data_IF_184570361673
#
_entry.id   IF_184570361673
#
_cell.length_a   1.000
_cell.length_b   1.000
_cell.length_c   1.000
_cell.angle_alpha   90.00
_cell.angle_beta   90.00
_cell.angle_gamma   90.00
#
_symmetry.space_group_name_H-M   'P 1'
#
loop_
_entity.id
_entity.type
_entity.pdbx_description
1 polymer ?
#
# COMPACT_ATOMS: atom_id res chain seq x y z
N UNK A 1 -0.11 11.15 0.05
CA UNK A 1 -1.32 10.14 -0.23
C UNK A 1 -0.70 9.83 -1.66
N UNK A 2 -0.83 8.94 -2.26
CA UNK A 2 0.01 8.06 -3.54
C UNK A 2 -1.16 7.81 -4.16
N UNK A 3 -1.55 8.97 -5.38
CA UNK A 3 -2.79 8.62 -6.12
C UNK A 3 -2.26 7.78 -7.44
N UNK A 4 -2.79 6.59 -7.87
CA UNK A 4 -2.98 5.76 -9.02
C UNK A 4 -3.34 6.50 -10.20
N UNK A 5 -2.31 7.12 -10.74
CA UNK A 5 -1.88 7.82 -12.07
C UNK A 5 -3.04 7.23 -13.56
N UNK A 6 -3.87 7.91 -13.78
CA UNK A 6 -4.68 7.35 -15.14
C UNK A 6 -6.02 6.81 -14.38
N UNK A 7 -6.71 6.20 -13.00
CA UNK A 7 -7.33 6.23 -12.19
C UNK A 7 -7.95 7.06 -10.91
N UNK A 8 -6.77 7.75 -10.39
CA UNK A 8 -7.65 8.59 -9.42
C UNK A 8 -6.85 10.16 -9.43
N UNK A 9 -5.87 10.15 -10.52
CA UNK A 9 -5.14 11.36 -10.59
C UNK A 9 -5.24 11.28 -12.46
N UNK A 10 -5.29 12.01 -13.08
CA UNK A 10 -5.17 12.35 -14.72
C UNK A 10 -4.51 13.50 -14.36
N UNK A 11 -3.08 12.97 -15.10
CA UNK A 11 -2.35 14.13 -15.50
C UNK A 11 -2.97 14.86 -16.55
N UNK A 12 -2.66 16.27 -16.80
CA UNK A 12 -3.01 16.80 -17.86
C UNK A 12 -4.87 16.78 -18.31
N UNK A 13 -5.15 16.71 -17.12
CA UNK A 13 -6.83 16.96 -17.45
C UNK A 13 -7.24 18.11 -18.53
N UNK A 14 -6.79 19.32 -18.47
CA UNK A 14 -6.95 20.52 -19.19
C UNK A 14 -7.09 20.17 -20.80
N UNK A 15 -5.74 19.01 -21.13
CA UNK A 15 -5.68 18.78 -22.28
C UNK A 15 -6.26 17.36 -22.85
N UNK A 16 -6.97 16.86 -22.02
CA UNK A 16 -7.82 15.30 -22.04
C UNK A 16 -9.02 15.66 -21.71
N UNK A 17 -9.74 17.01 -21.10
CA UNK A 17 -11.12 17.35 -21.22
C UNK A 17 -11.67 16.65 -22.61
N UNK A 18 -11.58 16.61 -23.98
CA UNK A 18 -12.36 16.57 -25.11
C UNK A 18 -12.35 15.06 -25.00
N UNK A 19 -11.43 14.08 -24.62
CA UNK A 19 -11.82 12.83 -24.23
C UNK A 19 -12.33 12.04 -22.95
N UNK A 20 -12.64 12.94 -21.99
CA UNK A 20 -13.39 12.68 -20.95
C UNK A 20 -14.31 11.39 -20.99
N UNK A 21 -15.05 11.35 -22.00
CA UNK A 21 -16.16 10.25 -22.12
C UNK A 21 -15.61 9.15 -22.16
N UNK A 22 -14.69 8.84 -22.68
CA UNK A 22 -13.86 7.34 -23.50
C UNK A 22 -13.35 6.82 -22.29
N UNK A 23 -12.30 8.32 -21.44
CA UNK A 23 -11.78 7.44 -19.85
C UNK A 23 -12.83 7.11 -18.86
N UNK A 24 -14.00 7.62 -18.94
CA UNK A 24 -15.14 7.21 -18.00
C UNK A 24 -14.81 5.82 -18.50
N UNK A 25 -15.93 5.29 -19.24
CA UNK A 25 -15.80 4.36 -20.19
C UNK A 25 -14.64 3.40 -19.60
N UNK A 26 -13.74 3.60 -19.76
CA UNK A 26 -12.40 2.41 -19.29
C UNK A 26 -12.54 2.46 -17.61
N UNK A 27 -12.98 3.04 -16.80
CA UNK A 27 -13.58 2.56 -15.65
C UNK A 27 -12.59 3.67 -15.06
N UNK A 28 -12.04 5.05 -15.33
CA UNK A 28 -11.39 6.02 -14.81
C UNK A 28 -12.49 6.68 -14.19
N UNK A 29 -11.52 7.90 -13.39
CA UNK A 29 -12.32 8.76 -12.66
C UNK A 29 -12.06 10.19 -13.18
N UNK A 30 -13.26 10.87 -13.43
CA UNK A 30 -13.19 12.24 -14.35
C UNK A 30 -12.65 13.50 -13.53
N UNK A 31 -12.35 13.03 -12.24
CA UNK A 31 -11.87 14.22 -11.01
C UNK A 31 -10.40 13.78 -9.91
N UNK A 32 -9.94 14.70 -10.09
CA UNK A 32 -8.80 14.27 -8.84
C UNK A 32 -9.07 14.07 -7.14
N UNK A 33 -8.92 13.41 -6.70
CA UNK A 33 -8.86 12.80 -5.47
C UNK A 33 -7.92 13.80 -4.97
N UNK A 34 -8.63 14.13 -3.58
CA UNK A 34 -7.56 15.15 -2.41
C UNK A 34 -6.41 13.93 -2.07
N UNK A 35 -5.60 14.85 -1.75
CA UNK A 35 -4.43 14.51 -1.65
C UNK A 35 -3.72 15.37 0.29
N UNK A 36 -3.51 14.24 0.72
CA UNK A 36 -2.84 14.56 2.36
C UNK A 36 -1.56 14.59 2.17
N UNK A 37 -1.29 15.40 3.20
CA UNK A 37 0.27 16.38 2.72
C UNK A 37 0.79 15.46 3.82
N UNK A 38 -0.03 14.93 5.19
CA UNK A 38 0.50 14.27 5.94
C UNK A 38 0.17 12.80 6.08
N UNK A 39 0.70 12.41 6.63
CA UNK A 39 0.51 10.69 7.38
C UNK A 39 -0.08 10.59 8.82
N UNK A 40 -1.35 10.30 8.55
CA UNK A 40 -2.24 10.01 9.61
C UNK A 40 -1.84 8.92 10.42
N UNK A 41 -1.72 9.23 11.88
CA UNK A 41 -2.12 7.96 12.78
C UNK A 41 -3.19 8.41 13.21
N UNK A 42 -4.16 7.33 13.55
CA UNK A 42 -5.28 6.91 14.36
C UNK A 42 -4.88 6.63 15.91
N UNK A 43 -5.76 7.35 17.16
CA UNK A 43 -5.82 7.00 18.02
C UNK A 43 -6.91 6.44 18.17
N UNK A 44 -7.13 5.26 19.13
CA UNK A 44 -8.09 4.01 19.08
C UNK A 44 -7.85 4.42 20.60
N UNK A 45 -8.79 4.25 21.76
CA UNK A 45 -8.18 4.34 23.36
C UNK A 45 -9.04 2.44 23.56
N UNK A 46 -8.55 1.78 23.91
CA UNK A 46 -9.53 0.25 24.39
C UNK A 46 -8.77 -0.22 25.53
N UNK A 47 -9.42 -0.19 26.33
CA UNK A 47 -8.84 -1.34 27.46
C UNK A 47 -8.07 0.17 28.56
N UNK A 48 -7.81 1.25 28.70
CA UNK A 48 -7.61 2.20 29.52
C UNK A 48 -6.08 2.01 28.52
N UNK A 49 -5.42 1.56 27.49
CA UNK A 49 -4.51 1.82 26.35
C UNK A 49 -4.83 2.46 24.95
N UNK A 50 -4.26 3.33 24.88
CA UNK A 50 -3.98 4.27 23.16
C UNK A 50 -3.21 3.35 22.40
N UNK A 51 -3.75 2.96 21.61
CA UNK A 51 -3.28 2.38 20.28
C UNK A 51 -3.33 2.92 19.03
N UNK A 52 -2.29 3.10 18.69
CA UNK A 52 -2.09 3.69 17.15
C UNK A 52 -2.11 3.06 15.76
N UNK A 53 -3.02 3.25 15.29
CA UNK A 53 -2.84 2.71 14.03
C UNK A 53 -3.15 3.45 12.76
N UNK A 54 -2.77 2.77 11.46
CA UNK A 54 -3.02 3.98 9.91
C UNK A 54 -3.47 3.19 8.71
N UNK A 55 -4.20 3.38 8.47
CA UNK A 55 -5.29 2.93 7.49
C UNK A 55 -4.54 3.66 5.57
N UNK A 56 -3.34 3.01 5.23
CA UNK A 56 -3.20 3.00 3.62
C UNK A 56 -3.94 2.39 2.88
N UNK A 57 -4.60 3.53 1.87
CA UNK A 57 -5.70 3.17 0.85
C UNK A 57 -5.05 2.12 -0.41
N UNK A 58 -5.68 1.49 -0.64
CA UNK A 58 -5.85 0.63 -1.83
C UNK A 58 -4.02 0.74 -2.30
N UNK A 59 -3.50 0.97 -3.08
CA UNK A 59 -2.78 1.02 -4.08
C UNK A 59 -1.39 1.63 -3.18
N UNK A 60 -1.78 2.46 -2.11
CA UNK A 60 -0.62 3.07 -1.64
C UNK A 60 0.28 2.15 -1.03
N UNK A 61 -0.56 0.74 -0.57
CA UNK A 61 -0.24 -0.33 0.44
C UNK A 61 0.94 -1.20 -0.78
N UNK A 62 1.29 -0.77 -2.27
CA UNK A 62 2.19 -1.36 -3.15
C UNK A 62 3.95 -0.52 -2.80
N UNK A 63 3.64 0.98 -2.42
CA UNK A 63 4.62 1.82 -2.39
C UNK A 63 5.52 1.27 -0.68
N UNK A 64 6.32 0.40 -0.48
CA UNK A 64 7.10 -0.02 0.67
C UNK A 64 7.37 0.87 1.58
N UNK A 65 8.36 2.31 1.11
CA UNK A 65 8.67 3.52 2.12
C UNK A 65 7.53 4.34 2.39
N UNK A 66 6.83 4.18 1.35
CA UNK A 66 5.50 5.15 1.60
C UNK A 66 4.86 4.45 3.02
N UNK A 67 4.46 3.21 2.71
CA UNK A 67 4.00 2.45 3.74
C UNK A 67 4.43 2.05 5.10
N UNK A 68 6.03 1.94 4.98
CA UNK A 68 7.39 1.76 6.18
C UNK A 68 6.93 3.57 6.79
N UNK A 69 6.15 4.47 6.43
CA UNK A 69 6.80 5.88 7.16
C UNK A 69 5.31 5.69 7.72
N UNK A 70 3.84 5.01 7.73
CA UNK A 70 3.28 5.37 8.81
C UNK A 70 3.84 4.41 10.11
N UNK A 71 4.45 3.11 9.98
CA UNK A 71 5.24 2.25 11.31
C UNK A 71 6.44 3.59 11.74
N UNK A 72 7.09 4.56 11.00
CA UNK A 72 7.99 5.51 11.77
C UNK A 72 7.09 6.39 12.57
N UNK A 73 6.03 6.47 12.12
CA UNK A 73 5.32 7.55 12.92
C UNK A 73 4.42 7.04 13.75
N UNK A 74 5.01 5.80 13.99
CA UNK A 74 4.20 5.35 16.04
C UNK A 74 3.12 4.17 15.14
N UNK A 75 2.79 3.98 13.82
CA UNK A 75 1.86 3.27 13.93
C UNK A 75 1.69 1.98 14.14
N UNK A 76 1.39 0.87 15.52
CA UNK A 76 1.52 0.13 16.06
C UNK A 76 0.83 -1.04 15.46
N UNK A 77 -0.22 -0.58 14.54
CA UNK A 77 -0.99 -2.27 13.49
C UNK A 77 -1.83 -1.18 12.27
N UNK A 78 -1.67 -1.53 11.06
CA UNK A 78 -1.37 -1.35 10.06
C UNK A 78 -2.65 -1.71 9.23
N UNK A 79 -3.83 -0.81 8.55
CA UNK A 79 -5.34 -1.28 7.73
C UNK A 79 -4.72 -1.14 5.89
N UNK A 80 -5.01 -1.95 5.42
CA UNK A 80 -5.26 -1.32 3.90
C UNK A 80 -6.81 -1.67 3.64
N UNK A 81 -7.32 -0.50 3.23
CA UNK A 81 -8.63 -0.64 2.82
C UNK A 81 -8.91 -0.75 1.04
N UNK A 82 -8.91 -1.30 0.53
CA UNK A 82 -8.84 -1.71 -1.17
C UNK A 82 -10.62 -1.97 -1.55
N UNK A 83 -10.40 -1.46 -2.95
CA UNK A 83 -11.53 -2.52 -4.03
C UNK A 83 -10.53 -2.96 -5.13
N UNK A 84 -10.71 -4.13 -4.77
CA UNK A 84 -9.84 -5.32 -6.05
C UNK A 84 -10.52 -5.36 -7.15
N UNK A 85 -11.82 -4.57 -7.11
CA UNK A 85 -12.84 -5.19 -8.46
C UNK A 85 -12.32 -4.69 -9.91
N UNK A 86 -11.24 -3.64 -9.49
CA UNK A 86 -10.43 -3.14 -10.68
C UNK A 86 -9.75 -3.90 -11.90
N UNK A 87 -9.28 -5.31 -11.10
CA UNK A 87 -8.44 -6.09 -12.02
C UNK A 87 -9.38 -7.03 -12.16
N UNK A 88 -10.71 -7.42 -11.98
CA UNK A 88 -11.32 -8.76 -12.11
C UNK A 88 -10.96 -9.92 -11.43
N UNK A 89 -11.47 -10.93 -11.57
CA UNK A 89 -10.90 -12.39 -11.12
C UNK A 89 -9.87 -12.34 -12.23
N UNK A 90 -8.64 -11.51 -11.73
CA UNK A 90 -7.43 -12.01 -12.26
C UNK A 90 -5.99 -12.67 -11.36
N UNK A 91 -5.05 -12.58 -11.59
CA UNK A 91 -4.09 -12.63 -10.82
C UNK A 91 -3.66 -11.12 -10.59
N UNK A 92 -4.26 -9.85 -10.80
CA UNK A 92 -3.54 -8.71 -10.23
C UNK A 92 -4.09 -8.64 -8.61
N UNK A 93 -5.43 -9.40 -8.30
CA UNK A 93 -6.13 -8.83 -7.00
C UNK A 93 -4.63 -9.64 -5.71
N UNK A 94 -4.47 -10.87 -6.52
CA UNK A 94 -3.99 -11.61 -5.66
C UNK A 94 -2.50 -11.05 -5.47
N UNK A 95 -1.54 -10.57 -6.32
CA UNK A 95 -0.27 -9.80 -6.50
C UNK A 95 -0.45 -8.60 -5.73
N UNK A 96 -1.50 -7.88 -5.82
CA UNK A 96 -1.65 -6.83 -4.77
C UNK A 96 -1.88 -7.12 -3.53
N UNK A 97 -2.45 -8.49 -2.72
CA UNK A 97 -2.84 -9.09 -2.06
C UNK A 97 -0.92 -9.69 -1.32
N UNK A 98 -0.40 -9.94 -2.25
CA UNK A 98 1.00 -10.28 -1.81
C UNK A 98 1.54 -9.06 -1.64
N UNK A 99 1.44 -7.96 -1.94
CA UNK A 99 2.02 -6.86 -1.34
C UNK A 99 2.28 -6.05 0.31
N UNK A 100 0.48 -6.49 1.22
CA UNK A 100 0.39 -6.29 1.93
C UNK A 100 0.89 -7.35 2.66
N UNK A 101 1.65 -8.41 2.12
CA UNK A 101 2.24 -9.72 2.88
C UNK A 101 3.77 -9.48 3.52
N UNK A 102 4.28 -8.57 2.23
CA UNK A 102 5.57 -7.86 1.72
C UNK A 102 5.79 -6.97 2.96
N UNK A 103 4.33 -5.72 2.91
CA UNK A 103 4.93 -4.42 4.20
C UNK A 103 4.25 -5.21 5.81
N UNK A 104 3.60 -6.46 6.07
CA UNK A 104 3.80 -7.16 7.26
C UNK A 104 4.98 -7.23 7.74
N UNK A 105 5.83 -8.15 6.88
CA UNK A 105 7.39 -8.42 6.88
C UNK A 105 8.08 -7.29 7.34
N UNK A 106 8.24 -6.65 6.33
CA UNK A 106 9.06 -4.83 6.45
C UNK A 106 8.78 -4.25 7.81
N UNK A 107 7.76 -3.79 8.13
CA UNK A 107 7.37 -3.27 9.03
C UNK A 107 7.10 -3.67 10.75
N UNK A 108 7.56 -5.29 10.23
CA UNK A 108 7.17 -6.28 11.48
C UNK A 108 5.75 -6.09 12.55
N UNK A 109 4.42 -5.76 11.49
CA UNK A 109 3.61 -5.44 12.10
C UNK A 109 2.78 -6.47 11.15
N UNK A 110 1.03 -6.50 12.01
CA UNK A 110 -0.02 -7.35 11.75
C UNK A 110 -0.37 -5.96 10.75
N UNK A 111 -0.84 -6.68 9.54
CA UNK A 111 -1.36 -5.48 8.53
C UNK A 111 -3.16 -6.50 8.43
N UNK A 112 -3.84 -5.79 8.73
CA UNK A 112 -5.57 -6.12 8.65
C UNK A 112 -5.95 -5.54 7.07
N UNK A 113 -6.58 -6.38 6.05
CA UNK A 113 -6.96 -6.17 4.76
C UNK A 113 -8.22 -6.20 4.46
N UNK A 114 -8.83 -5.33 4.66
CA UNK A 114 -10.44 -4.88 4.46
C UNK A 114 -10.84 -4.72 2.84
N UNK A 115 -10.91 -5.59 1.80
CA UNK A 115 -11.30 -5.35 0.25
C UNK A 115 -12.63 -5.81 0.42
N UNK A 116 -13.11 -4.78 -0.53
CA UNK A 116 -14.66 -4.54 -1.26
C UNK A 116 -15.11 -5.51 -1.88
N UNK A 117 -13.82 -5.80 -3.11
CA UNK A 117 -14.25 -7.38 -4.05
C UNK A 117 -12.84 -7.43 -3.99
N UNK A 118 -12.11 -8.57 -3.76
CA UNK A 118 -10.47 -8.59 -3.33
C UNK A 118 -10.22 -9.73 -2.66
N UNK A 119 -9.30 -10.14 -1.52
CA UNK A 119 -8.95 -10.63 -0.51
C UNK A 119 -8.62 -9.98 0.87
N UNK A 120 -9.73 -10.31 1.47
CA UNK A 120 -10.07 -9.41 3.37
C UNK A 120 -9.04 -10.94 3.69
N UNK A 121 -8.82 -9.88 5.41
CA UNK A 121 -8.02 -11.01 6.28
C UNK A 121 -6.76 -10.29 7.11
N UNK A 122 -6.65 -11.48 7.58
CA UNK A 122 -5.32 -11.09 8.83
C UNK A 122 -4.44 -11.77 8.10
N UNK A 123 -2.62 -10.58 8.72
CA UNK A 123 -1.59 -11.18 7.70
C UNK A 123 -0.63 -10.92 9.34
N UNK A 124 0.11 -12.10 9.79
CA UNK A 124 1.24 -11.49 10.69
C UNK A 124 2.42 -11.01 10.27
N UNK A 125 2.60 -10.19 11.64
CA UNK A 125 4.29 -9.44 11.16
C UNK A 125 5.56 -10.70 10.41
N UNK A 126 5.23 -11.65 10.33
CA UNK A 126 6.21 -12.73 9.40
C UNK A 126 5.42 -12.99 7.93
N UNK A 127 4.35 -12.36 7.44
CA UNK A 127 3.78 -12.26 6.30
C UNK A 127 2.89 -13.51 6.04
N UNK A 128 2.68 -14.39 7.53
CA UNK A 128 1.55 -15.83 6.92
C UNK A 128 0.09 -14.80 7.17
N UNK A 129 -0.38 -15.40 6.30
CA UNK A 129 -1.93 -15.41 5.96
C UNK A 129 -2.63 -16.27 7.16
N UNK A 130 -3.20 -15.42 7.89
CA UNK A 130 -4.27 -16.16 9.02
C UNK A 130 -5.81 -16.46 8.12
N UNK A 131 -6.41 -15.98 9.15
CA UNK A 131 -7.88 -16.22 8.14
C UNK A 131 -8.51 -15.25 6.90
N UNK A 132 -9.30 -15.42 6.46
CA UNK A 132 -9.39 -14.55 5.04
C UNK A 132 -10.70 -14.88 4.62
N UNK A 133 -11.44 -13.86 3.78
CA UNK A 133 -12.65 -13.58 2.97
C UNK A 133 -12.31 -13.90 1.47
N UNK A 134 -12.28 -14.98 0.45
CA UNK A 134 -11.74 -15.01 -0.72
C UNK A 134 -12.58 -13.55 -1.46
N UNK A 135 -11.68 -14.09 -3.24
CA UNK A 135 -12.77 -12.55 -3.89
C UNK A 135 -13.89 -13.10 -4.06
N UNK A 136 -14.53 -12.49 -4.19
CA UNK A 136 -16.25 -11.67 -4.14
C UNK A 136 -16.88 -12.61 -3.17
N UNK A 137 -16.45 -12.92 -1.98
CA UNK A 137 -17.35 -13.11 -0.73
C UNK A 137 -17.97 -12.20 0.35
N UNK A 138 -18.72 -12.24 0.85
CA UNK A 138 -19.44 -11.41 1.74
C UNK A 138 -19.43 -12.11 3.07
N UNK A 139 -18.86 -11.59 3.94
CA UNK A 139 -18.59 -12.03 5.21
C UNK A 139 -17.90 -11.51 6.15
N UNK A 140 -17.95 -11.74 7.49
CA UNK A 140 -16.45 -10.98 8.42
C UNK A 140 -15.78 -12.11 8.83
N UNK A 141 -14.22 -11.69 9.06
CA UNK A 141 -13.78 -12.45 9.55
C UNK A 141 -12.73 -11.46 10.79
N UNK A 142 -12.66 -12.57 11.89
CA UNK A 142 -12.48 -11.83 13.29
C UNK A 142 -11.28 -12.07 13.76
N UNK A 143 -10.26 -11.84 14.38
CA UNK A 143 -8.76 -12.39 14.83
C UNK A 143 -8.79 -11.29 16.12
N UNK A 144 -7.70 -11.79 16.86
CA UNK A 144 -7.42 -11.16 17.93
C UNK A 144 -5.66 -10.99 17.40
N UNK A 145 -4.90 -9.87 17.34
CA UNK A 145 -3.68 -8.98 17.06
C UNK A 145 -2.79 -9.16 17.90
N UNK A 146 -1.97 -8.98 18.34
CA UNK A 146 -1.02 -8.40 18.93
C UNK A 146 -0.56 -6.98 18.31
N UNK A 147 -0.12 -6.25 18.80
CA UNK A 147 0.68 -4.70 18.60
C UNK A 147 1.85 -4.71 18.45
N UNK A 148 2.60 -4.14 17.66
CA UNK A 148 4.48 -3.96 17.35
C UNK A 148 4.18 -2.53 17.32
N UNK A 149 5.59 -2.17 17.90
CA UNK A 149 6.23 -0.22 17.64
C UNK A 149 7.77 -0.92 17.48
N UNK A 150 8.03 -2.31 17.32
CA UNK A 150 8.99 -2.36 16.19
C UNK A 150 9.83 -2.23 15.01
N UNK A 151 11.12 -1.25 15.52
CA UNK A 151 11.75 -0.57 14.56
C UNK A 151 12.68 -1.13 13.35
N UNK A 152 12.38 -1.82 12.27
CA UNK A 152 13.06 -2.40 11.57
C UNK A 152 14.10 -1.67 10.45
N UNK A 153 15.45 -2.60 10.33
CA UNK A 153 16.09 -1.65 9.29
C UNK A 153 15.22 -0.72 8.16
N UNK A 154 14.10 -1.38 7.33
CA UNK A 154 13.50 -0.59 6.57
C UNK A 154 12.67 -0.05 7.37
N UNK A 155 12.22 -0.01 8.30
CA UNK A 155 11.20 1.40 8.40
C UNK A 155 12.65 2.42 9.09
N UNK A 156 13.43 2.34 9.27
CA UNK A 156 15.04 2.83 9.54
C UNK A 156 15.49 4.08 8.26
N UNK A 157 15.70 2.99 7.70
CA UNK A 157 16.62 3.40 6.58
C UNK A 157 15.51 3.74 5.19
N UNK A 158 14.34 2.92 4.74
CA UNK A 158 13.90 2.45 3.69
C UNK A 158 14.61 1.25 2.87
N UNK A 159 14.30 1.55 1.49
CA UNK A 159 15.29 0.81 0.68
C UNK A 159 16.62 1.27 0.11
N UNK A 160 17.28 0.95 1.21
CA UNK A 160 18.68 0.54 1.07
C UNK A 160 18.96 0.21 -0.20
N UNK A 161 18.88 -0.98 -0.45
CA UNK A 161 19.14 -2.05 -1.43
C UNK A 161 18.68 -1.74 -2.48
N UNK A 162 17.92 -1.10 -3.16
CA UNK A 162 17.47 -0.39 -4.24
C UNK A 162 18.15 1.18 -4.48
N UNK A 163 18.71 1.44 -3.63
CA UNK A 163 19.28 2.77 -3.62
C UNK A 163 20.65 2.27 -4.21
N UNK A 164 21.40 1.69 -3.56
CA UNK A 164 22.70 1.21 -3.52
C UNK A 164 22.98 0.22 -4.79
N UNK A 165 21.64 -0.14 -5.45
CA UNK A 165 21.72 -0.99 -6.93
C UNK A 165 21.52 -0.08 -8.06
N UNK A 166 20.84 1.52 -7.97
CA UNK A 166 20.72 2.18 -8.42
C UNK A 166 22.28 3.38 -8.73
N UNK A 167 22.93 3.26 -7.66
CA UNK A 167 24.17 4.06 -7.77
C UNK A 167 24.78 3.02 -8.42
N UNK A 168 24.99 1.33 -8.33
CA UNK A 168 26.03 1.11 -9.32
C UNK A 168 25.66 0.49 -10.40
N UNK A 169 24.25 0.48 -10.62
CA UNK A 169 23.94 1.04 -12.12
C UNK A 169 24.39 1.81 -12.98
N UNK A 170 24.12 3.30 -12.19
CA UNK A 170 24.70 4.22 -12.83
C UNK A 170 26.27 4.53 -13.27
N UNK A 171 26.98 4.20 -11.89
CA UNK A 171 28.28 4.34 -12.06
C UNK A 171 28.68 3.16 -13.43
N UNK A 172 27.97 1.73 -13.24
CA UNK A 172 28.17 1.11 -14.64
C UNK A 172 27.88 1.64 -15.92
N UNK A 173 27.01 2.46 -16.38
CA UNK A 173 26.40 2.96 -17.49
C UNK A 173 27.76 4.23 -17.68
N UNK A 174 28.39 5.08 -16.56
CA UNK A 174 28.84 6.07 -16.78
C UNK A 174 30.34 5.28 -17.27
N UNK A 175 30.72 4.82 -16.59
CA UNK A 175 31.92 3.95 -16.69
C UNK A 175 32.03 3.17 -18.81
N UNK A 176 30.65 2.54 -18.52
CA UNK A 176 30.48 1.90 -20.39
C UNK A 176 30.46 3.33 -21.15
N UNK A 177 30.12 4.74 -21.09
CA UNK A 177 29.92 5.87 -21.72
C UNK A 177 31.68 6.32 -21.91
N UNK A 178 32.36 6.27 -20.55
CA UNK A 178 33.52 7.16 -20.84
C UNK A 178 34.72 6.11 -21.34
N UNK A 179 34.51 4.57 -21.46
CA UNK A 179 35.67 3.50 -21.77
C UNK A 179 35.00 2.85 -23.08
N UNK A 180 34.34 3.57 -23.81
CA UNK A 180 34.03 3.10 -25.02
C UNK A 180 33.83 4.13 -26.40
#
# INVERSE_FOLDING_TARGET
>A
AKLVIGVEMMPFMELLAPFTDFIVDLGGTTGQLGTDNYYRIFRLQRDGREIHTAAPICYESVYGEHFATFARHGAELLFVITNDGWWGDTPGYKQHFAFSRMRAIETRRYVVRSANTGISGFINSRGDVLDTLGWDFRGTVTDTVPLSDEVTLYVRYGDVLGRVSGYVFLLSVLYYVVYR
#
